data_IF_313402207263
#
_entry.id   IF_313402207263
#
_cell.length_a   1.000
_cell.length_b   1.000
_cell.length_c   1.000
_cell.angle_alpha   90.00
_cell.angle_beta   90.00
_cell.angle_gamma   90.00
#
_symmetry.space_group_name_H-M   'P 1'
#
loop_
_entity.id
_entity.type
_entity.pdbx_description
1 polymer ?
#
# COMPACT_ATOMS: atom_id res chain seq x y z
N UNK A 1 -24.54 -19.73 2.03
CA UNK A 1 -24.20 -21.55 1.39
C UNK A 1 -23.11 -21.40 0.74
N UNK A 2 -22.34 -22.52 0.77
CA UNK A 2 -21.40 -23.22 -0.46
C UNK A 2 -22.11 -23.59 -1.54
N UNK A 3 -21.50 -23.14 -2.81
CA UNK A 3 -21.98 -23.74 -4.14
C UNK A 3 -21.08 -25.08 -3.99
N UNK A 4 -21.92 -26.54 -4.03
CA UNK A 4 -21.59 -27.77 -3.83
C UNK A 4 -20.73 -28.13 -5.02
N UNK A 5 -21.25 -27.22 -6.75
CA UNK A 5 -20.51 -27.71 -7.80
C UNK A 5 -19.14 -27.40 -8.13
N UNK A 6 -18.53 -28.22 -9.13
CA UNK A 6 -17.44 -27.49 -9.65
C UNK A 6 -17.54 -26.51 -10.24
N UNK A 7 -16.02 -26.00 -9.66
CA UNK A 7 -16.30 -24.17 -10.36
C UNK A 7 -16.08 -24.22 -11.81
N UNK A 8 -16.36 -23.61 -12.83
CA UNK A 8 -16.27 -24.00 -14.15
C UNK A 8 -14.61 -24.15 -14.56
N UNK A 9 -13.65 -24.48 -15.84
CA UNK A 9 -12.79 -24.11 -16.22
C UNK A 9 -12.01 -23.03 -16.34
N UNK A 10 -12.82 -21.92 -16.92
CA UNK A 10 -12.10 -20.63 -16.51
C UNK A 10 -12.00 -19.84 -15.15
N UNK A 11 -13.34 -19.92 -14.17
CA UNK A 11 -12.85 -19.75 -12.69
C UNK A 11 -11.72 -20.18 -12.01
N UNK A 12 -11.76 -22.25 -12.35
CA UNK A 12 -10.50 -22.28 -11.89
C UNK A 12 -8.91 -22.24 -12.31
N UNK A 13 -8.93 -22.03 -13.87
CA UNK A 13 -8.06 -21.19 -13.97
C UNK A 13 -8.06 -20.38 -13.49
N UNK A 14 -8.27 -19.04 -13.40
CA UNK A 14 -8.39 -17.83 -12.69
C UNK A 14 -8.10 -17.99 -11.22
N UNK A 15 -8.36 -18.91 -10.41
CA UNK A 15 -8.54 -19.36 -9.15
C UNK A 15 -6.78 -19.57 -9.09
N UNK A 16 -6.38 -20.37 -10.08
CA UNK A 16 -5.12 -20.85 -10.00
C UNK A 16 -3.76 -19.56 -10.25
N UNK A 17 -4.32 -19.12 -10.99
CA UNK A 17 -3.67 -17.99 -11.24
C UNK A 17 -3.50 -17.02 -10.47
N UNK A 18 -4.51 -17.02 -9.32
CA UNK A 18 -4.40 -15.96 -8.07
C UNK A 18 -3.58 -16.60 -7.17
N UNK A 19 -3.77 -17.84 -7.13
CA UNK A 19 -3.08 -18.43 -5.70
C UNK A 19 -1.19 -18.59 -6.01
N UNK A 20 -1.29 -18.67 -7.33
CA UNK A 20 0.14 -18.76 -8.46
C UNK A 20 0.33 -17.49 -7.53
N UNK A 21 0.29 -16.26 -8.10
CA UNK A 21 0.92 -14.73 -7.63
C UNK A 21 0.84 -14.43 -6.31
N UNK A 22 -0.31 -14.84 -5.53
CA UNK A 22 0.16 -14.77 -4.26
C UNK A 22 1.37 -15.75 -3.47
N UNK A 23 1.33 -16.95 -4.10
CA UNK A 23 2.66 -17.35 -3.40
C UNK A 23 3.93 -16.65 -4.03
N UNK A 24 3.98 -16.31 -5.06
CA UNK A 24 4.91 -15.26 -6.24
C UNK A 24 5.43 -13.83 -5.06
N UNK A 25 4.27 -13.20 -5.09
CA UNK A 25 4.47 -12.10 -3.84
C UNK A 25 4.75 -12.05 -2.89
N UNK A 26 4.49 -13.33 -2.21
CA UNK A 26 4.51 -13.68 -1.09
C UNK A 26 6.37 -13.92 -0.64
N UNK A 27 6.90 -14.80 -1.33
CA UNK A 27 8.16 -14.87 -1.62
C UNK A 27 9.21 -13.14 -2.02
N UNK A 28 8.63 -12.67 -2.99
CA UNK A 28 9.34 -11.37 -3.32
C UNK A 28 9.10 -10.65 -2.19
N UNK A 29 8.10 -10.53 -1.49
CA UNK A 29 8.17 -9.43 -0.26
C UNK A 29 9.03 -10.00 0.78
N UNK A 30 9.32 -11.29 0.94
CA UNK A 30 10.00 -11.94 2.14
C UNK A 30 11.51 -11.51 1.40
N UNK A 31 12.20 -11.86 0.66
CA UNK A 31 13.39 -11.28 -0.11
C UNK A 31 13.63 -10.10 -0.02
N UNK A 32 12.47 -9.02 -0.08
CA UNK A 32 12.78 -7.50 -0.04
C UNK A 32 13.21 -7.64 1.45
N UNK A 33 12.35 -8.08 2.82
CA UNK A 33 12.62 -7.90 3.81
C UNK A 33 13.79 -8.65 4.17
N UNK A 34 14.43 -9.58 3.68
CA UNK A 34 15.48 -9.76 3.81
C UNK A 34 17.11 -9.09 3.33
N UNK A 35 16.36 -8.32 2.35
CA UNK A 35 17.67 -7.52 1.35
C UNK A 35 17.86 -6.57 2.26
N UNK A 36 17.15 -5.63 3.17
CA UNK A 36 16.78 -4.74 3.89
C UNK A 36 17.59 -5.17 5.21
N UNK A 37 17.63 -6.35 5.50
CA UNK A 37 17.97 -7.08 7.53
C UNK A 37 19.32 -6.92 7.28
N UNK A 38 20.14 -6.77 6.15
CA UNK A 38 21.49 -7.02 5.64
C UNK A 38 22.59 -5.94 5.50
N UNK A 39 21.58 -4.72 5.88
CA UNK A 39 21.76 -3.08 5.81
C UNK A 39 22.57 -2.63 7.12
N UNK A 40 23.84 -2.40 7.28
CA UNK A 40 24.17 -1.37 8.89
C UNK A 40 23.78 0.26 9.05
N UNK A 41 22.54 0.35 7.78
CA UNK A 41 21.31 2.00 8.16
C UNK A 41 20.46 1.35 8.61
N UNK A 42 20.22 1.91 9.54
CA UNK A 42 18.69 2.11 10.03
C UNK A 42 17.83 1.50 9.32
N UNK A 43 17.07 0.51 9.14
CA UNK A 43 16.25 0.06 8.14
C UNK A 43 14.26 0.68 9.02
N UNK A 44 14.48 1.65 8.21
CA UNK A 44 13.14 2.43 8.53
C UNK A 44 12.42 0.83 8.06
N UNK A 45 11.03 1.40 8.79
CA UNK A 45 9.81 0.15 9.02
C UNK A 45 9.69 -0.74 7.78
N UNK A 46 10.35 -1.11 6.93
CA UNK A 46 9.95 -1.91 5.50
C UNK A 46 10.83 -3.11 6.09
N UNK A 47 11.21 -3.51 6.87
CA UNK A 47 11.02 -4.94 7.28
C UNK A 47 10.10 -5.68 7.23
N UNK A 48 9.91 -4.96 8.56
CA UNK A 48 8.67 -5.32 9.73
C UNK A 48 7.50 -5.42 8.29
N UNK A 49 7.00 -4.06 7.84
CA UNK A 49 6.22 -3.66 6.51
C UNK A 49 6.15 -5.23 5.16
N UNK A 50 7.52 -5.33 4.91
CA UNK A 50 7.02 -6.65 3.98
C UNK A 50 7.32 -7.76 4.47
N UNK A 51 7.49 -8.11 5.77
CA UNK A 51 7.08 -9.62 6.30
C UNK A 51 5.68 -9.69 6.14
N UNK A 52 5.03 -8.57 6.79
CA UNK A 52 3.35 -8.52 6.93
C UNK A 52 3.05 -8.66 5.63
N UNK A 53 3.57 -7.96 4.78
CA UNK A 53 2.95 -7.81 3.47
C UNK A 53 3.34 -9.75 2.94
N UNK A 54 4.36 -10.16 3.04
CA UNK A 54 4.68 -11.90 2.52
C UNK A 54 3.94 -12.61 3.32
N UNK A 55 3.45 -12.86 4.59
CA UNK A 55 2.35 -13.51 5.26
C UNK A 55 1.24 -12.74 4.86
N UNK A 56 0.72 -11.87 5.06
CA UNK A 56 -0.73 -11.94 4.11
C UNK A 56 -1.31 -12.29 2.81
N UNK A 57 -0.11 -12.11 2.09
CA UNK A 57 0.05 -12.59 0.86
C UNK A 57 -0.15 -14.50 0.71
N UNK A 58 0.09 -14.72 2.12
CA UNK A 58 0.70 -16.39 1.78
C UNK A 58 -0.60 -16.91 2.34
N UNK A 59 -1.24 -16.18 3.52
CA UNK A 59 -2.53 -16.29 3.82
C UNK A 59 -3.82 -15.93 2.40
N UNK A 60 -3.91 -14.82 1.55
CA UNK A 60 -4.57 -14.88 0.70
C UNK A 60 -4.99 -16.67 -0.08
N UNK A 61 -3.40 -16.61 -0.58
CA UNK A 61 -3.19 -17.83 -1.17
C UNK A 61 -3.63 -18.83 -0.70
N UNK A 62 -3.45 -18.95 0.44
CA UNK A 62 -4.15 -20.37 1.49
C UNK A 62 -6.19 -20.40 1.13
N UNK A 63 -6.24 -18.98 1.62
CA UNK A 63 -7.69 -19.22 1.33
C UNK A 63 -8.33 -19.39 -0.31
N UNK A 64 -7.30 -18.86 -1.17
CA UNK A 64 -7.93 -19.38 -2.50
C UNK A 64 -8.21 -20.67 -3.25
N UNK A 65 -6.59 -21.46 -2.05
CA UNK A 65 -6.62 -22.76 -2.55
C UNK A 65 -8.17 -23.34 -1.91
N UNK A 66 -8.53 -22.75 -0.10
CA UNK A 66 -9.20 -23.95 0.00
C UNK A 66 -10.75 -23.73 -0.38
N UNK A 67 -10.66 -22.62 -1.47
CA UNK A 67 -11.97 -22.40 -2.47
C UNK A 67 -11.90 -23.44 -3.22
N UNK A 68 -10.92 -23.27 -4.14
CA UNK A 68 -10.43 -24.27 -5.24
C UNK A 68 -10.73 -25.88 -4.82
N UNK A 69 -10.01 -26.33 -3.72
CA UNK A 69 -9.99 -27.27 -3.38
C UNK A 69 -11.02 -28.17 -2.72
N UNK A 70 -11.95 -27.20 -2.21
CA UNK A 70 -13.52 -27.72 -1.56
C UNK A 70 -14.26 -28.08 -2.61
N UNK A 71 -14.19 -27.92 -3.90
CA UNK A 71 -15.30 -27.88 -4.95
C UNK A 71 -14.59 -28.34 -5.84
N UNK A 72 -13.41 -28.77 -6.49
CA UNK A 72 -12.96 -29.13 -7.38
C UNK A 72 -12.39 -30.45 -7.36
N UNK A 73 -11.59 -30.28 -6.26
CA UNK A 73 -10.59 -31.72 -5.03
C UNK A 73 -9.47 -31.63 -6.32
N UNK A 74 -9.04 -30.76 -6.66
CA UNK A 74 -7.79 -30.79 -7.46
C UNK A 74 -7.04 -29.86 -8.13
N UNK A 75 -5.86 -29.78 -7.45
CA UNK A 75 -5.24 -28.02 -8.00
C UNK A 75 -4.59 -28.49 -9.25
N UNK A 76 -4.54 -28.09 -10.43
CA UNK A 76 -3.69 -27.77 -11.29
C UNK A 76 -2.65 -26.88 -11.28
N UNK A 77 -1.21 -27.67 -11.50
CA UNK A 77 0.23 -26.50 -11.04
C UNK A 77 -0.41 -25.42 -11.58
N UNK A 78 0.09 -24.39 -10.72
CA UNK A 78 0.21 -22.80 -11.02
C UNK A 78 0.84 -22.28 -11.76
N UNK A 79 0.73 -21.39 -12.48
CA UNK A 79 1.88 -20.48 -13.41
C UNK A 79 3.51 -20.76 -12.71
N UNK A 80 4.04 -20.62 -13.26
CA UNK A 80 5.61 -20.20 -12.64
C UNK A 80 5.79 -18.85 -12.73
N UNK A 81 6.05 -18.19 -12.08
CA UNK A 81 6.46 -16.49 -12.07
C UNK A 81 8.26 -16.51 -12.63
N UNK A 82 8.30 -15.49 -13.27
CA UNK A 82 10.06 -15.32 -13.20
C UNK A 82 10.56 -14.60 -12.11
N UNK A 83 11.44 -15.32 -11.50
CA UNK A 83 12.13 -14.60 -10.63
C UNK A 83 12.98 -13.51 -10.34
N UNK A 84 12.47 -12.65 -9.92
CA UNK A 84 12.65 -10.96 -9.57
C UNK A 84 14.35 -10.82 -9.24
N UNK A 85 15.03 -10.45 -9.93
CA UNK A 85 16.34 -10.22 -9.45
C UNK A 85 16.44 -9.09 -8.20
N UNK A 86 16.66 -9.69 -6.61
CA UNK A 86 17.07 -8.54 -5.86
C UNK A 86 18.17 -7.87 -5.70
N UNK A 87 18.92 -7.97 -6.42
CA UNK A 87 20.57 -7.17 -7.35
C UNK A 87 19.90 -5.69 -7.24
N UNK A 88 18.59 -5.25 -8.22
CA UNK A 88 18.09 -4.35 -8.40
C UNK A 88 17.31 -3.67 -7.32
N UNK A 89 16.98 -4.71 -6.64
CA UNK A 89 16.05 -4.00 -4.96
C UNK A 89 17.14 -2.99 -3.78
N UNK A 90 17.94 -2.41 -3.98
CA UNK A 90 19.33 -1.39 -3.22
C UNK A 90 18.60 -0.66 -2.53
N UNK A 91 17.68 0.30 -2.66
CA UNK A 91 17.06 1.23 -2.19
C UNK A 91 15.64 0.94 -1.71
N UNK A 92 15.05 1.60 -0.87
CA UNK A 92 13.36 1.73 -0.08
C UNK A 92 12.55 2.35 -1.49
N UNK A 93 13.49 3.05 -2.06
CA UNK A 93 11.98 3.71 -3.21
C UNK A 93 12.29 2.64 -4.47
N UNK A 94 13.18 2.02 -4.89
CA UNK A 94 13.51 1.14 -5.55
C UNK A 94 12.46 -0.08 -5.26
N UNK A 95 12.12 -0.56 -4.28
CA UNK A 95 11.29 -1.62 -3.10
C UNK A 95 9.98 -1.20 -3.74
N UNK A 96 9.62 -0.12 -3.22
CA UNK A 96 8.22 0.69 -3.51
C UNK A 96 7.73 0.59 -4.92
N UNK A 97 8.61 0.89 -5.91
CA UNK A 97 8.14 1.01 -7.30
C UNK A 97 8.01 -0.55 -7.91
N UNK A 98 8.61 -1.53 -6.91
CA UNK A 98 8.47 -2.95 -7.33
C UNK A 98 7.47 -3.37 -6.78
N UNK A 99 6.93 -3.54 -5.42
CA UNK A 99 5.99 -3.08 -5.05
C UNK A 99 4.32 -2.99 -5.98
N UNK A 100 4.88 -1.28 -5.72
CA UNK A 100 3.83 -0.85 -6.98
C UNK A 100 3.06 -1.75 -8.41
N UNK A 101 3.95 -2.27 -9.21
CA UNK A 101 4.38 -3.16 -10.23
C UNK A 101 3.89 -4.67 -10.03
N UNK A 102 3.88 -4.73 -8.72
CA UNK A 102 3.35 -6.51 -8.11
C UNK A 102 1.85 -5.94 -8.07
N UNK A 103 1.76 -4.87 -7.85
CA UNK A 103 0.16 -4.60 -6.95
C UNK A 103 -0.90 -4.09 -7.87
N UNK A 104 -0.38 -3.74 -8.87
CA UNK A 104 -1.08 -3.22 -10.33
C UNK A 104 -1.27 -4.76 -11.05
N UNK A 105 -0.33 -5.78 -11.18
CA UNK A 105 -0.52 -6.80 -11.47
C UNK A 105 -1.13 -8.06 -10.75
N UNK A 106 -1.92 -7.94 -9.70
CA UNK A 106 -2.15 -8.66 -9.06
C UNK A 106 -4.01 -7.96 -8.68
N UNK A 107 -4.14 -6.86 -9.01
CA UNK A 107 -5.19 -6.08 -9.35
C UNK A 107 -5.89 -6.53 -11.02
N UNK A 108 -4.83 -6.64 -11.64
CA UNK A 108 -5.43 -7.56 -13.23
C UNK A 108 -5.95 -8.56 -13.10
N UNK A 109 -5.47 -9.57 -11.92
CA UNK A 109 -5.41 -11.10 -12.25
C UNK A 109 -6.85 -10.85 -11.20
N UNK A 110 -6.33 -10.59 -10.33
CA UNK A 110 -7.55 -10.30 -9.27
C UNK A 110 -9.15 -9.94 -10.41
N UNK A 111 -9.10 -9.29 -10.84
CA UNK A 111 -10.31 -8.11 -11.87
C UNK A 111 -10.30 -9.87 -12.58
N UNK A 112 -9.60 -10.10 -13.74
CA UNK A 112 -9.84 -11.48 -13.93
C UNK A 112 -11.04 -12.22 -13.31
N UNK A 113 -10.35 -12.62 -12.17
CA UNK A 113 -11.11 -14.08 -11.66
C UNK A 113 -12.72 -13.43 -11.11
N UNK A 114 -12.63 -11.98 -10.93
CA UNK A 114 -13.95 -11.44 -10.95
C UNK A 114 -14.96 -12.11 -11.83
N UNK A 115 -14.37 -12.01 -13.46
CA UNK A 115 -14.96 -11.60 -14.52
C UNK A 115 -15.57 -13.18 -14.53
N UNK A 116 -14.89 -14.36 -14.46
CA UNK A 116 -14.78 -15.69 -14.10
C UNK A 116 -15.70 -16.34 -13.18
N UNK A 117 -15.54 -15.70 -11.95
CA UNK A 117 -16.39 -15.94 -10.66
C UNK A 117 -17.78 -15.39 -10.79
N UNK A 118 -18.43 -14.89 -11.96
CA UNK A 118 -19.71 -14.21 -11.48
C UNK A 118 -20.77 -15.03 -11.19
N UNK A 119 -21.23 -16.18 -10.95
CA UNK A 119 -21.97 -17.00 -10.69
C UNK A 119 -22.14 -17.63 -9.29
N UNK A 120 -20.53 -17.33 -8.86
CA UNK A 120 -19.84 -17.79 -7.33
C UNK A 120 -20.18 -16.88 -6.61
N UNK A 121 -21.22 -16.79 -5.45
CA UNK A 121 -21.55 -15.92 -4.98
C UNK A 121 -20.28 -15.92 -3.55
N UNK A 122 -20.30 -16.39 -3.08
CA UNK A 122 -18.83 -17.11 -1.65
C UNK A 122 -17.81 -16.70 -2.25
N UNK A 123 -17.44 -16.53 -3.00
CA UNK A 123 -15.64 -16.56 -4.01
C UNK A 123 -16.03 -15.09 -4.11
N UNK A 124 -16.92 -14.75 -5.07
CA UNK A 124 -17.55 -13.14 -4.62
C UNK A 124 -16.90 -11.80 -3.98
N UNK A 125 -17.91 -12.93 -2.96
CA UNK A 125 -18.30 -11.74 -1.45
C UNK A 125 -16.52 -12.14 -0.57
N UNK A 126 -15.49 -13.11 -0.45
CA UNK A 126 -14.21 -12.83 -0.52
C UNK A 126 -13.71 -12.42 -1.41
N UNK A 127 -13.66 -12.11 -2.99
CA UNK A 127 -12.82 -11.10 -3.62
C UNK A 127 -13.07 -9.74 -3.89
N UNK A 128 -14.38 -9.68 -3.00
CA UNK A 128 -14.71 -8.16 -2.71
C UNK A 128 -13.97 -7.49 -1.71
N UNK A 129 -13.72 -8.66 -0.70
CA UNK A 129 -13.23 -8.03 0.33
C UNK A 129 -11.50 -8.00 0.19
N UNK A 130 -11.08 -8.85 -0.34
CA UNK A 130 -9.92 -8.89 -1.05
C UNK A 130 -9.64 -7.52 -1.92
N UNK A 131 -10.24 -7.10 -3.04
CA UNK A 131 -9.94 -5.66 -3.73
C UNK A 131 -10.34 -5.06 -3.01
N UNK A 132 -11.35 -4.27 -2.26
CA UNK A 132 -10.87 -3.95 -0.98
C UNK A 132 -9.67 -3.42 -0.53
N UNK A 133 -8.88 -4.66 0.19
CA UNK A 133 -7.95 -4.21 0.29
C UNK A 133 -6.73 -4.28 -0.16
N UNK A 134 -6.77 -4.88 -1.70
CA UNK A 134 -5.70 -4.27 -2.21
C UNK A 134 -5.96 -2.43 -2.83
N UNK A 135 -7.33 -2.24 -3.13
CA UNK A 135 -7.11 -0.68 -3.43
C UNK A 135 -6.37 0.30 -2.10
N UNK A 136 -6.66 -0.14 -0.74
CA UNK A 136 -6.49 0.70 0.14
C UNK A 136 -5.26 0.62 0.04
N UNK A 137 -4.22 -1.03 0.12
CA UNK A 137 -2.92 -1.13 -0.21
C UNK A 137 -2.27 -0.10 -1.23
N UNK A 138 -2.60 0.18 -2.60
CA UNK A 138 -2.36 0.91 -3.88
C UNK A 138 -2.21 2.42 -3.30
N UNK A 139 -2.83 2.65 -2.84
CA UNK A 139 -3.50 4.37 -2.44
C UNK A 139 -1.98 4.42 -1.28
N UNK A 140 -1.91 3.33 -0.29
CA UNK A 140 -0.64 3.33 0.74
C UNK A 140 0.49 3.74 -0.22
N UNK A 141 0.85 2.70 -1.29
CA UNK A 141 2.25 2.83 -1.92
C UNK A 141 2.19 4.14 -2.83
N UNK A 142 1.31 4.65 -3.23
CA UNK A 142 1.03 5.70 -4.10
C UNK A 142 1.68 6.64 -3.02
N UNK A 143 0.70 6.72 -2.23
CA UNK A 143 1.10 8.21 -0.88
C UNK A 143 2.75 7.93 -0.64
N UNK A 144 3.31 6.97 -0.52
CA UNK A 144 4.85 6.83 -0.30
C UNK A 144 6.05 7.30 -1.05
N UNK A 145 5.06 7.20 -2.39
CA UNK A 145 5.77 7.64 -3.60
C UNK A 145 5.70 8.99 -3.89
N UNK A 146 5.08 9.53 -3.38
CA UNK A 146 4.47 11.34 -3.60
C UNK A 146 5.84 12.03 -3.16
N UNK A 147 6.07 12.97 -4.40
CA UNK A 147 6.96 14.17 -3.57
C UNK A 147 6.85 14.53 -2.66
N UNK A 148 7.83 14.56 -1.06
CA UNK A 148 6.76 15.19 -0.70
C UNK A 148 6.66 16.85 -0.65
N UNK A 149 5.21 17.00 0.02
CA UNK A 149 5.21 18.50 -0.01
C UNK A 149 6.10 19.76 0.95
N UNK A 150 7.27 20.17 0.49
CA UNK A 150 7.90 21.03 0.77
C UNK A 150 7.20 22.52 0.61
N UNK A 151 6.05 22.92 1.41
CA UNK A 151 5.24 24.08 1.25
C UNK A 151 4.35 24.26 1.91
N UNK A 152 4.90 25.05 3.20
CA UNK A 152 3.98 26.04 3.85
C UNK A 152 4.34 25.96 5.29
N UNK A 153 5.80 26.10 5.56
CA UNK A 153 6.82 26.65 6.84
C UNK A 153 7.80 27.38 6.70
N UNK A 154 7.79 28.45 5.41
CA UNK A 154 8.79 29.20 5.63
C UNK A 154 8.18 30.69 4.21
N UNK A 155 8.27 31.72 5.62
CA UNK A 155 7.35 32.92 5.59
C UNK A 155 6.68 32.96 7.02
N UNK A 156 7.55 33.70 7.76
CA UNK A 156 7.18 34.07 9.04
C UNK A 156 8.79 34.23 9.91
N UNK A 157 9.77 34.30 9.41
CA UNK A 157 10.53 34.50 10.09
C UNK A 157 11.89 35.82 9.19
N UNK A 158 10.96 36.27 8.19
CA UNK A 158 11.80 37.28 7.63
C UNK A 158 10.77 38.37 7.16
N UNK A 159 10.55 39.47 8.19
CA UNK A 159 10.00 40.42 8.10
C UNK A 159 10.66 41.48 9.86
N UNK A 160 11.89 41.40 9.93
CA UNK A 160 12.80 42.07 10.50
C UNK A 160 13.72 42.81 9.44
N UNK A 161 13.31 43.40 8.85
CA UNK A 161 14.91 43.88 7.61
C UNK A 161 14.38 45.67 8.34
N UNK A 162 15.57 45.93 7.81
CA UNK A 162 15.39 47.36 7.80
C UNK A 162 15.42 48.22 9.39
N UNK A 163 16.07 48.75 10.78
CA UNK A 163 17.50 49.72 9.96
C UNK A 163 18.58 49.60 11.12
N UNK A 164 20.11 50.22 10.69
CA UNK A 164 20.67 50.84 11.66
C UNK A 164 20.58 52.10 11.52
N UNK A 165 20.63 52.88 12.48
CA UNK A 165 20.89 54.04 12.52
C UNK A 165 21.20 54.77 13.73
N UNK A 166 22.24 55.36 14.65
CA UNK A 166 22.43 55.93 15.70
C UNK A 166 21.42 57.23 15.73
N UNK A 167 21.29 57.50 17.17
CA UNK A 167 21.12 58.71 17.81
C UNK A 167 20.16 58.48 18.82
N UNK A 168 20.45 59.67 19.93
CA UNK A 168 19.95 59.24 21.51
C UNK A 168 18.89 60.60 21.48
N UNK A 169 17.21 59.86 22.39
CA UNK A 169 16.86 60.85 23.07
C UNK A 169 15.36 60.26 23.16
N UNK A 170 15.23 60.18 24.55
CA UNK A 170 13.99 60.38 25.17
C UNK A 170 12.61 60.31 24.80
N UNK A 171 12.17 58.90 25.86
CA UNK A 171 10.63 59.63 26.62
C UNK A 171 9.50 59.58 25.56
N UNK A 172 8.20 58.99 26.01
CA UNK A 172 7.00 59.59 26.24
C UNK A 172 5.69 58.75 25.39
N UNK A 173 5.14 57.43 26.26
CA UNK A 173 3.94 57.40 26.98
C UNK A 173 2.45 56.48 25.56
N UNK A 174 2.61 55.54 25.61
CA UNK A 174 0.88 55.09 25.92
C UNK A 174 0.15 54.85 24.05
N UNK A 175 -0.77 54.12 24.13
CA UNK A 175 -1.85 52.93 25.14
C UNK A 175 -2.11 52.19 23.82
N UNK A 176 -2.67 51.12 24.51
CA UNK A 176 -3.66 50.13 24.11
C UNK A 176 -4.39 49.55 23.20
N UNK A 177 -4.75 48.33 22.80
CA UNK A 177 -6.15 47.57 22.28
C UNK A 177 -5.80 46.18 20.94
N UNK A 178 -5.68 45.70 21.86
CA UNK A 178 -6.38 44.50 21.96
C UNK A 178 -7.51 43.58 21.08
N UNK A 179 -7.17 42.31 20.83
CA UNK A 179 -8.16 41.56 20.93
C UNK A 179 -7.56 39.89 20.12
N UNK A 180 -8.32 38.93 20.86
CA UNK A 180 -7.76 37.35 20.48
C UNK A 180 -8.30 36.69 19.76
N UNK A 181 -7.63 35.48 19.35
CA UNK A 181 -8.51 34.79 18.19
C UNK A 181 -9.72 33.26 18.26
N UNK A 182 -10.24 32.82 17.68
CA UNK A 182 -11.52 31.96 18.01
C UNK A 182 -11.05 30.53 16.31
N UNK A 183 -10.94 29.35 16.84
CA UNK A 183 -10.46 27.84 16.34
C UNK A 183 -12.05 27.55 15.75
N UNK A 184 -11.31 27.00 14.44
CA UNK A 184 -12.10 26.11 14.14
C UNK A 184 -12.01 24.78 13.39
N UNK A 185 -12.10 23.66 13.56
CA UNK A 185 -12.05 21.89 13.41
C UNK A 185 -12.05 21.57 11.96
N UNK A 186 -11.11 20.43 11.77
CA UNK A 186 -11.37 19.46 10.43
C UNK A 186 -12.90 19.06 10.50
N UNK A 187 -12.85 18.10 9.01
CA UNK A 187 -13.77 16.85 8.80
C UNK A 187 -13.52 16.29 7.76
N UNK A 188 -12.83 15.01 8.12
CA UNK A 188 -12.82 14.02 6.69
C UNK A 188 -13.80 12.90 6.77
N UNK A 189 -13.87 12.78 5.51
CA UNK A 189 -14.77 11.47 5.25
C UNK A 189 -14.32 11.11 3.83
N UNK A 190 -14.07 9.71 3.83
CA UNK A 190 -13.79 8.67 2.83
C UNK A 190 -14.29 7.25 2.72
N UNK A 191 -15.36 6.68 1.82
CA UNK A 191 -15.87 5.84 1.89
C UNK A 191 -15.78 5.07 0.94
N UNK A 192 -15.14 3.51 1.35
CA UNK A 192 -15.12 2.55 0.53
C UNK A 192 -15.92 1.86 -0.70
#
# INVERSE_FOLDING_TARGET
MFSCHPFSEECTKALNQVVAYHLHTSHVYFAMAHSFMTGKKETFPFVQHFETLADSRREYANRFLNHLWTRNKKICPPPTYEKVDMKEITTPKSALLMAQNMEETLTKILLALKAAARRESDLLKFLTSVLCKQREFKEYLESQLSPPQKGKRKNEKEAQTEQPSTSSGVKGYLSSKRSKPGDHKATTTSNC
#
